data_IF_306794184986
#
_entry.id   IF_306794184986
#
_cell.length_a   1.000
_cell.length_b   1.000
_cell.length_c   1.000
_cell.angle_alpha   90.00
_cell.angle_beta   90.00
_cell.angle_gamma   90.00
#
_symmetry.space_group_name_H-M   'P 1'
#
loop_
_entity.id
_entity.type
_entity.pdbx_description
1 polymer ?
#
# COMPACT_ATOMS: atom_id res chain seq x y z
N UNK A 1 -21.58 -22.16 -13.88
CA UNK A 1 -20.57 -20.57 -13.09
C UNK A 1 -19.22 -21.30 -12.60
N UNK A 2 -18.39 -21.38 -13.50
CA UNK A 2 -17.34 -22.01 -13.13
C UNK A 2 -16.41 -20.73 -12.32
N UNK A 3 -16.27 -20.99 -11.13
CA UNK A 3 -15.23 -19.95 -9.72
C UNK A 3 -13.85 -19.52 -10.35
N UNK A 4 -13.77 -18.77 -11.16
CA UNK A 4 -12.39 -18.35 -11.64
C UNK A 4 -11.88 -17.41 -10.49
N UNK A 5 -10.37 -18.16 -10.50
CA UNK A 5 -9.33 -17.81 -9.30
C UNK A 5 -8.49 -16.95 -10.19
N UNK A 6 -8.50 -16.31 -11.24
CA UNK A 6 -7.53 -15.54 -12.09
C UNK A 6 -7.31 -14.63 -11.59
N UNK A 7 -8.43 -13.54 -10.34
CA UNK A 7 -8.14 -12.12 -9.91
C UNK A 7 -7.21 -12.67 -8.59
N UNK A 8 -7.71 -13.49 -8.33
CA UNK A 8 -6.88 -14.40 -7.04
C UNK A 8 -5.52 -14.30 -7.14
N UNK A 9 -5.11 -15.65 -8.25
CA UNK A 9 -3.87 -15.63 -8.93
C UNK A 9 -3.34 -14.46 -9.28
N UNK A 10 -3.54 -13.31 -9.96
CA UNK A 10 -3.27 -12.23 -10.54
C UNK A 10 -2.77 -11.16 -8.88
N UNK A 11 -3.44 -11.22 -8.13
CA UNK A 11 -3.28 -10.68 -6.76
C UNK A 11 -1.77 -11.54 -6.46
N UNK A 12 -1.50 -12.62 -6.57
CA UNK A 12 -0.63 -13.75 -5.78
C UNK A 12 0.88 -13.54 -6.66
N UNK A 13 0.65 -13.24 -8.21
CA UNK A 13 1.26 -13.22 -9.13
C UNK A 13 3.21 -12.63 -8.92
N UNK A 14 2.77 -11.21 -8.19
CA UNK A 14 3.86 -10.54 -7.69
C UNK A 14 4.22 -10.94 -6.04
N UNK A 15 4.18 -11.84 -5.93
CA UNK A 15 4.39 -12.60 -4.55
C UNK A 15 5.25 -13.89 -4.73
N UNK A 16 4.88 -14.35 -6.19
CA UNK A 16 5.84 -15.26 -6.43
C UNK A 16 7.14 -14.57 -6.77
N UNK A 17 7.36 -13.78 -7.28
CA UNK A 17 7.70 -13.16 -8.18
C UNK A 17 9.21 -12.46 -7.27
N UNK A 18 8.47 -12.02 -6.42
CA UNK A 18 8.85 -10.72 -5.05
C UNK A 18 10.00 -12.19 -3.75
N UNK A 19 9.06 -13.22 -4.08
CA UNK A 19 9.91 -13.91 -2.85
C UNK A 19 11.57 -14.41 -3.09
N UNK A 20 11.82 -13.80 -4.03
CA UNK A 20 13.62 -14.38 -4.24
C UNK A 20 14.28 -12.58 -3.89
N UNK A 21 13.72 -12.19 -3.87
CA UNK A 21 13.53 -10.55 -3.31
C UNK A 21 13.37 -9.61 -1.82
N UNK A 22 12.57 -10.36 -1.04
CA UNK A 22 12.18 -10.25 -0.06
C UNK A 22 13.07 -10.98 1.23
N UNK A 23 13.47 -10.04 2.12
CA UNK A 23 14.83 -10.11 2.85
C UNK A 23 14.16 -10.96 4.12
N UNK A 24 12.76 -11.06 4.49
CA UNK A 24 12.12 -11.99 4.85
C UNK A 24 11.57 -13.28 4.63
N UNK A 25 11.72 -13.79 3.60
CA UNK A 25 11.02 -14.85 2.96
C UNK A 25 11.50 -16.21 4.22
N UNK A 26 11.73 -16.18 5.22
CA UNK A 26 12.00 -17.68 5.83
C UNK A 26 11.48 -17.29 7.50
N UNK A 27 10.60 -16.15 7.72
CA UNK A 27 10.18 -15.86 9.25
C UNK A 27 8.53 -15.99 9.16
N UNK A 28 7.97 -16.43 9.84
CA UNK A 28 6.28 -16.38 10.16
C UNK A 28 5.81 -14.94 10.11
N UNK A 29 6.83 -14.11 11.13
CA UNK A 29 6.63 -12.54 11.54
C UNK A 29 6.71 -11.83 10.06
N UNK A 30 8.13 -12.79 8.94
CA UNK A 30 8.24 -11.54 8.05
C UNK A 30 7.02 -11.78 6.76
N UNK A 31 6.46 -13.17 6.86
CA UNK A 31 4.96 -13.50 6.33
C UNK A 31 3.78 -12.23 6.65
N UNK A 32 3.72 -12.36 7.51
CA UNK A 32 2.73 -11.46 8.38
C UNK A 32 2.87 -9.75 7.88
N UNK A 33 4.24 -9.30 8.08
CA UNK A 33 4.61 -8.08 7.53
C UNK A 33 4.71 -7.98 6.21
N UNK A 34 4.93 -8.64 5.66
CA UNK A 34 4.42 -8.54 4.17
C UNK A 34 3.19 -8.66 3.48
N UNK A 35 2.06 -9.48 4.34
CA UNK A 35 0.91 -9.76 3.68
C UNK A 35 0.07 -7.90 4.22
N UNK A 36 0.64 -7.87 5.49
CA UNK A 36 0.45 -6.53 5.68
C UNK A 36 0.58 -5.22 4.44
N UNK A 37 1.48 -5.44 4.61
CA UNK A 37 2.67 -4.52 3.26
C UNK A 37 1.61 -4.40 1.90
N UNK A 38 1.54 -5.45 1.31
CA UNK A 38 0.72 -6.26 0.60
C UNK A 38 -0.76 -5.45 0.30
N UNK A 39 -1.75 -6.22 1.65
CA UNK A 39 -2.82 -5.40 1.96
C UNK A 39 -2.87 -3.44 1.39
N UNK A 40 -2.30 -3.08 1.47
CA UNK A 40 -2.13 -1.52 1.47
C UNK A 40 -1.92 -0.99 0.34
N UNK A 41 -1.20 -2.17 -0.52
CA UNK A 41 -0.58 -1.52 -1.89
C UNK A 41 -1.62 -2.15 -2.78
N UNK A 42 -2.36 -3.39 -2.50
CA UNK A 42 -3.80 -3.50 -3.42
C UNK A 42 -4.30 -2.88 -2.89
N UNK A 43 -4.56 -1.83 -1.60
CA UNK A 43 -5.90 -0.93 -1.71
C UNK A 43 -5.62 0.20 -1.99
N UNK A 44 -4.29 0.70 -2.58
CA UNK A 44 -3.79 1.49 -3.33
C UNK A 44 -4.43 1.65 -4.83
N UNK A 45 -4.05 0.20 -5.64
CA UNK A 45 -4.20 0.10 -6.69
C UNK A 45 -5.47 0.15 -6.67
N UNK A 46 -6.56 -0.42 -6.03
CA UNK A 46 -7.80 -0.38 -6.09
C UNK A 46 -8.73 1.08 -6.07
N UNK A 47 -7.82 1.97 -5.52
CA UNK A 47 -8.17 3.58 -5.75
C UNK A 47 -7.77 4.31 -6.36
N UNK A 48 -6.80 3.78 -7.65
CA UNK A 48 -6.26 3.80 -8.49
C UNK A 48 -5.38 5.01 -8.47
N UNK A 49 -4.64 4.92 -7.19
CA UNK A 49 -3.22 5.48 -6.91
C UNK A 49 -2.24 4.78 -7.33
N UNK A 50 -1.15 5.67 -7.67
CA UNK A 50 0.33 5.10 -7.70
C UNK A 50 0.48 4.34 -6.29
N UNK A 51 0.83 3.06 -6.25
CA UNK A 51 0.89 2.49 -4.16
C UNK A 51 2.84 3.45 -4.20
N UNK A 52 3.40 3.49 -5.43
CA UNK A 52 4.95 4.28 -4.86
C UNK A 52 4.93 5.06 -4.30
N UNK A 53 3.99 6.27 -4.98
CA UNK A 53 4.49 7.95 -4.60
C UNK A 53 3.29 7.90 -3.22
N UNK A 54 1.95 7.31 -3.14
CA UNK A 54 1.66 6.68 -1.58
C UNK A 54 2.35 6.51 -0.12
N UNK A 55 2.51 5.25 -0.50
CA UNK A 55 3.92 4.55 0.39
C UNK A 55 4.88 5.54 0.82
N UNK A 56 5.63 5.86 -0.28
CA UNK A 56 6.54 7.61 -0.10
C UNK A 56 5.99 8.48 1.12
N UNK A 57 5.04 9.13 0.21
CA UNK A 57 3.85 10.17 0.98
C UNK A 57 3.76 9.90 2.47
N UNK A 58 2.92 8.88 2.58
CA UNK A 58 2.16 8.37 3.73
C UNK A 58 3.65 8.06 4.77
N UNK A 59 4.36 7.59 4.31
CA UNK A 59 5.77 7.11 5.31
C UNK A 59 6.53 7.94 5.81
N UNK A 60 6.84 9.41 4.41
CA UNK A 60 7.57 10.48 5.15
C UNK A 60 6.30 10.89 6.35
N UNK A 61 5.17 11.38 5.72
CA UNK A 61 4.59 12.73 6.65
C UNK A 61 3.68 11.58 8.10
N UNK A 62 3.83 10.71 8.19
CA UNK A 62 3.16 9.85 9.43
C UNK A 62 3.52 9.93 10.62
N UNK A 63 5.14 10.56 10.42
CA UNK A 63 5.79 10.53 12.63
C UNK A 63 5.26 12.01 12.58
N UNK A 64 4.75 12.90 11.98
CA UNK A 64 4.25 14.32 12.03
C UNK A 64 2.77 14.06 11.92
N UNK A 65 2.53 13.21 11.31
CA UNK A 65 0.77 13.60 11.26
C UNK A 65 -0.02 13.32 12.76
N UNK A 66 -1.06 14.02 12.71
CA UNK A 66 -1.87 14.21 13.84
C UNK A 66 -2.41 12.71 13.98
N UNK A 67 -2.81 11.56 14.85
CA UNK A 67 -2.98 10.22 15.37
C UNK A 67 -4.31 10.50 14.93
N UNK A 68 -5.48 11.88 15.75
CA UNK A 68 -6.63 11.74 15.02
C UNK A 68 -7.06 12.49 13.98
N UNK A 69 -6.31 12.29 12.90
CA UNK A 69 -6.38 12.54 11.36
C UNK A 69 -5.63 11.73 10.73
N UNK A 70 -5.94 10.73 11.14
CA UNK A 70 -4.84 9.49 10.25
C UNK A 70 -6.08 8.93 9.34
N UNK A 71 -7.24 9.47 9.14
CA UNK A 71 -8.25 9.05 8.11
C UNK A 71 -7.86 10.00 6.62
N UNK A 72 -7.13 10.92 7.20
CA UNK A 72 -6.49 11.84 5.72
C UNK A 72 -5.56 10.89 5.04
N UNK A 73 -4.65 9.99 5.88
CA UNK A 73 -3.97 9.40 5.19
C UNK A 73 -4.52 7.90 4.33
N UNK A 74 -5.97 7.78 4.48
CA UNK A 74 -6.36 6.37 3.81
C UNK A 74 -6.08 6.56 2.19
N UNK A 75 -6.44 5.28 1.73
CA UNK A 75 -6.08 5.50 0.17
C UNK A 75 -7.09 6.20 -0.41
N UNK A 76 -8.40 5.79 0.37
CA UNK A 76 -9.59 7.26 -0.67
C UNK A 76 -9.80 8.46 -0.39
N UNK A 77 -9.17 9.05 1.28
CA UNK A 77 -8.62 10.49 1.10
C UNK A 77 -7.53 11.07 0.81
N UNK A 78 -6.70 10.56 0.67
CA UNK A 78 -5.27 10.49 0.26
C UNK A 78 -4.80 11.72 -0.91
N UNK A 79 -4.45 12.48 -0.36
CA UNK A 79 -4.05 14.13 -0.94
C UNK A 79 -2.50 14.02 -1.00
N UNK A 80 -1.71 13.89 -2.16
CA UNK A 80 -0.34 14.32 -1.98
C UNK A 80 0.24 15.83 -1.51
N UNK A 81 1.54 15.70 -0.66
CA UNK A 81 1.47 16.57 -0.13
C UNK A 81 2.01 18.14 -1.18
N UNK A 82 2.03 17.41 -2.58
CA UNK A 82 2.54 18.64 -3.58
C UNK A 82 1.60 19.32 -4.09
N UNK A 83 0.14 18.72 -3.74
CA UNK A 83 -1.38 19.22 -4.28
C UNK A 83 -1.94 20.13 -2.98
N UNK A 84 -1.71 19.10 -1.77
CA UNK A 84 -2.20 19.95 -0.52
C UNK A 84 -1.23 21.54 -0.29
N UNK A 85 0.50 21.54 -0.91
CA UNK A 85 0.46 22.95 -0.66
C UNK A 85 0.44 23.79 -1.44
N UNK A 86 0.00 23.32 -2.69
CA UNK A 86 -0.18 24.41 -3.95
C UNK A 86 -1.91 25.15 -3.89
N UNK A 87 -2.55 24.62 -2.51
CA UNK A 87 -3.77 24.79 -1.93
C UNK A 87 -3.83 25.94 -1.22
N UNK A 88 -2.42 25.64 -0.13
CA UNK A 88 -3.13 26.69 0.44
C UNK A 88 -1.64 28.39 0.10
N UNK A 89 -1.44 28.29 -1.04
CA UNK A 89 -0.52 29.59 -1.46
C UNK A 89 -1.57 30.71 -2.80
#
# INVERSE_FOLDING_TARGET
>A
MAIDNNPAERALRPIGIGRKNWLFAGADTGAETLARAMTIIETAKLNDLDPQAYLADVLDRIHDHKINRLDQLLPWNWVPVATAQAEAA
#
